data_IF_160595755371
#
_entry.id   IF_160595755371
#
_cell.length_a   1.000
_cell.length_b   1.000
_cell.length_c   1.000
_cell.angle_alpha   90.00
_cell.angle_beta   90.00
_cell.angle_gamma   90.00
#
_symmetry.space_group_name_H-M   'P 1'
#
loop_
_entity.id
_entity.type
_entity.pdbx_description
1 polymer ?
#
# COMPACT_ATOMS: atom_id res chain seq x y z
N UNK A 1 -24.75 4.95 26.04
CA UNK A 1 -23.67 3.99 25.69
C UNK A 1 -24.10 2.66 24.83
N UNK A 2 -23.27 2.85 23.87
CA UNK A 2 -22.93 1.02 23.49
C UNK A 2 -22.62 0.19 23.68
N UNK A 3 -23.02 -1.04 23.98
CA UNK A 3 -22.29 -2.27 24.36
C UNK A 3 -20.99 -2.34 23.76
N UNK A 4 -19.83 -2.52 24.32
CA UNK A 4 -18.92 -2.83 23.52
C UNK A 4 -18.78 -4.03 23.08
N UNK A 5 -18.66 -4.49 21.86
CA UNK A 5 -18.83 -6.00 21.45
C UNK A 5 -16.92 -6.36 20.96
N UNK A 6 -16.18 -4.97 20.88
CA UNK A 6 -15.13 -5.96 20.02
C UNK A 6 -13.91 -4.56 21.24
N UNK A 7 -13.16 -5.95 21.21
CA UNK A 7 -11.61 -5.31 22.06
C UNK A 7 -10.85 -5.16 21.18
N UNK A 8 -10.23 -4.14 20.83
CA UNK A 8 -9.32 -3.05 20.20
C UNK A 8 -8.15 -3.79 20.55
N UNK A 9 -7.74 -3.55 21.97
CA UNK A 9 -6.47 -4.04 22.47
C UNK A 9 -6.05 -5.63 22.07
N UNK A 10 -7.20 -6.17 22.12
CA UNK A 10 -6.50 -8.09 21.74
C UNK A 10 -6.46 -7.89 20.75
N UNK A 11 -7.26 -7.20 19.65
CA UNK A 11 -6.74 -7.02 18.35
C UNK A 11 -5.37 -7.24 17.72
N UNK A 12 -5.31 -5.53 18.33
CA UNK A 12 -3.56 -5.08 18.04
C UNK A 12 -2.77 -5.62 18.71
N UNK A 13 -2.64 -6.35 19.73
CA UNK A 13 -1.59 -7.58 20.13
C UNK A 13 -1.86 -8.91 19.07
N UNK A 14 -3.32 -9.45 19.00
CA UNK A 14 -3.15 -10.37 18.22
C UNK A 14 -2.82 -10.91 16.58
N UNK A 15 -3.58 -9.53 16.06
CA UNK A 15 -3.22 -9.19 14.19
C UNK A 15 -1.57 -8.86 14.40
N UNK A 16 -0.77 -8.32 15.25
CA UNK A 16 0.08 -8.05 15.04
C UNK A 16 1.39 -9.19 15.51
N UNK A 17 1.15 -9.88 15.98
CA UNK A 17 1.74 -11.54 16.58
C UNK A 17 1.29 -12.24 15.23
N UNK A 18 0.01 -12.11 14.73
CA UNK A 18 -0.15 -13.23 13.49
C UNK A 18 0.78 -12.48 12.51
N UNK A 19 1.30 -11.64 12.17
CA UNK A 19 1.79 -10.83 11.35
C UNK A 19 3.22 -11.18 11.44
N UNK A 20 3.54 -11.39 12.57
CA UNK A 20 5.23 -12.03 12.52
C UNK A 20 5.28 -13.09 12.68
N UNK A 21 4.18 -14.06 13.07
CA UNK A 21 4.05 -15.48 12.91
C UNK A 21 4.15 -15.87 10.97
N UNK A 22 3.37 -14.97 11.13
CA UNK A 22 3.64 -15.32 9.55
C UNK A 22 4.83 -14.71 8.37
N UNK A 23 5.23 -13.75 9.19
CA UNK A 23 6.82 -13.64 8.45
C UNK A 23 7.85 -14.34 8.65
N UNK A 24 7.69 -15.21 9.88
CA UNK A 24 8.47 -16.70 10.19
C UNK A 24 8.57 -17.63 9.16
N UNK A 25 7.08 -17.67 9.00
CA UNK A 25 6.54 -18.88 7.84
C UNK A 25 7.67 -18.79 6.87
N UNK A 26 7.38 -17.68 6.30
CA UNK A 26 8.07 -17.24 5.01
C UNK A 26 9.75 -17.03 4.64
N UNK A 27 10.33 -17.19 6.33
CA UNK A 27 11.55 -17.14 5.54
C UNK A 27 12.32 -16.10 5.99
N UNK A 28 11.18 -15.05 6.57
CA UNK A 28 11.57 -13.25 7.17
C UNK A 28 11.73 -12.31 6.58
N UNK A 29 10.39 -12.37 5.29
CA UNK A 29 10.47 -11.53 4.34
C UNK A 29 8.66 -11.84 3.88
N UNK A 30 7.88 -10.43 4.47
CA UNK A 30 6.61 -10.66 3.87
C UNK A 30 5.97 -9.05 3.22
N UNK A 31 5.66 -9.19 1.97
CA UNK A 31 4.90 -8.39 1.13
C UNK A 31 3.42 -8.15 1.41
N UNK A 32 3.03 -7.79 2.55
CA UNK A 32 1.73 -7.99 3.08
C UNK A 32 0.61 -6.75 2.06
N UNK A 33 -0.85 -6.97 1.19
CA UNK A 33 -1.70 -6.59 0.81
C UNK A 33 -2.33 -5.40 1.75
N UNK A 34 -2.49 -4.52 1.57
CA UNK A 34 -2.88 -3.58 2.29
C UNK A 34 -4.59 -3.08 1.63
N UNK A 35 -5.36 -4.14 1.59
CA UNK A 35 -6.95 -3.35 0.68
C UNK A 35 -7.96 -2.52 2.02
N UNK A 36 -8.52 -1.34 1.15
CA UNK A 36 -9.33 -0.61 2.02
C UNK A 36 -8.55 0.47 2.66
N UNK A 37 -9.93 0.77 3.33
CA UNK A 37 -9.55 2.50 4.15
C UNK A 37 -8.71 1.99 5.42
N UNK A 38 -7.79 2.62 5.53
CA UNK A 38 -6.90 2.56 6.52
C UNK A 38 -6.70 3.57 7.87
N UNK A 39 -6.49 4.66 7.20
CA UNK A 39 -7.18 5.40 8.30
C UNK A 39 -8.49 6.28 9.07
N UNK A 40 -9.69 5.76 7.91
CA UNK A 40 -11.00 6.20 8.00
C UNK A 40 -11.88 5.13 7.69
N UNK A 41 -11.45 4.16 8.63
CA UNK A 41 -12.52 2.83 8.59
C UNK A 41 -14.07 3.29 9.56
N UNK A 42 -14.44 4.15 9.16
CA UNK A 42 -15.94 4.31 10.16
C UNK A 42 -16.77 3.29 9.49
N UNK A 43 -16.87 2.99 8.73
CA UNK A 43 -17.67 1.15 8.41
C UNK A 43 -17.37 0.37 9.34
N UNK A 44 -16.38 0.22 9.90
CA UNK A 44 -15.97 -1.08 10.52
C UNK A 44 -16.23 -0.64 11.94
N UNK A 45 -15.82 0.76 12.22
CA UNK A 45 -16.09 1.99 13.20
C UNK A 45 -17.65 0.94 14.05
N UNK A 46 -18.63 1.48 13.23
CA UNK A 46 -20.32 1.21 13.25
C UNK A 46 -20.68 0.14 13.25
N UNK A 47 -19.59 -1.17 12.49
CA UNK A 47 -20.28 -2.42 12.33
C UNK A 47 -19.99 -3.50 13.63
N UNK A 48 -18.73 -2.69 14.20
CA UNK A 48 -17.86 -3.48 15.59
C UNK A 48 -17.64 -2.61 16.46
N UNK A 49 -18.79 -2.53 17.79
CA UNK A 49 -18.56 -1.37 18.53
C UNK A 49 -17.57 -2.10 19.25
N UNK A 50 -16.42 -0.55 19.51
CA UNK A 50 -15.09 -0.72 19.98
C UNK A 50 -13.70 -1.31 18.87
N UNK A 51 -13.90 -1.31 17.73
CA UNK A 51 -12.68 -1.25 16.54
C UNK A 51 -12.89 0.89 16.49
N UNK A 52 -11.86 0.80 16.35
CA UNK A 52 -11.41 2.34 16.33
C UNK A 52 -11.49 2.61 15.11
N UNK A 53 -11.43 3.89 14.33
CA UNK A 53 -11.25 3.95 12.38
C UNK A 53 -9.51 3.69 12.62
N UNK A 54 -8.85 3.97 13.18
CA UNK A 54 -7.35 3.96 12.92
C UNK A 54 -6.81 2.64 13.49
N UNK A 55 -7.54 1.04 14.02
CA UNK A 55 -7.11 0.17 14.65
C UNK A 55 -5.98 -0.33 13.55
N UNK A 56 -6.34 -0.22 12.05
CA UNK A 56 -4.97 -0.85 10.55
C UNK A 56 -4.22 -0.32 11.51
N UNK A 57 -3.83 1.02 11.21
CA UNK A 57 -2.95 2.05 11.27
C UNK A 57 -2.17 1.55 13.20
N UNK A 58 -3.07 2.12 13.79
CA UNK A 58 -1.98 1.11 15.11
C UNK A 58 -1.67 0.30 15.37
N UNK A 59 -1.88 -0.82 14.75
CA UNK A 59 -1.62 -2.34 14.51
C UNK A 59 -0.23 -2.08 13.86
N UNK A 60 0.24 -1.37 12.83
CA UNK A 60 1.19 -1.01 11.76
C UNK A 60 2.10 -0.31 12.86
N UNK A 61 1.79 0.57 13.75
CA UNK A 61 2.95 1.06 14.33
C UNK A 61 3.43 0.46 15.55
N UNK A 62 2.79 -0.47 15.92
CA UNK A 62 3.64 -1.53 16.64
C UNK A 62 4.22 -2.31 16.28
N UNK A 63 4.79 -2.29 14.98
CA UNK A 63 5.67 -3.00 14.35
C UNK A 63 6.51 -2.16 13.14
N UNK A 64 6.54 -0.78 13.44
CA UNK A 64 6.88 0.29 12.80
C UNK A 64 8.27 0.15 12.47
N UNK A 65 9.58 -0.52 13.27
CA UNK A 65 10.75 -0.26 13.34
C UNK A 65 11.12 -1.66 12.07
N UNK A 66 9.55 -2.74 11.84
CA UNK A 66 10.20 -4.18 10.99
C UNK A 66 9.10 -3.93 9.84
N UNK A 67 8.65 -2.54 9.68
CA UNK A 67 7.67 -2.36 8.33
C UNK A 67 8.11 -1.29 8.08
N UNK A 68 8.11 -1.85 6.73
CA UNK A 68 8.12 -0.75 4.97
C UNK A 68 6.84 -0.07 4.52
N UNK A 69 6.64 0.58 4.21
CA UNK A 69 5.35 1.16 3.21
C UNK A 69 5.98 1.17 1.76
N UNK A 70 5.12 0.47 0.88
CA UNK A 70 5.34 0.63 -0.50
C UNK A 70 4.15 1.04 -1.02
N UNK A 71 4.05 2.40 -1.71
CA UNK A 71 2.59 2.18 -2.01
C UNK A 71 2.22 2.01 -3.81
N UNK A 72 1.49 1.64 -4.19
CA UNK A 72 1.42 1.12 -5.44
C UNK A 72 0.23 2.31 -6.41
N UNK A 73 0.43 2.77 -7.44
CA UNK A 73 -0.29 3.96 -8.28
C UNK A 73 -0.43 3.30 -9.81
N UNK A 74 -1.18 3.09 -10.22
CA UNK A 74 -1.53 2.56 -11.89
C UNK A 74 -1.14 3.99 -12.50
N UNK A 75 -0.43 3.96 -13.80
CA UNK A 75 -0.07 5.09 -14.77
C UNK A 75 -1.38 5.08 -15.06
N UNK A 76 -2.20 4.00 -15.75
CA UNK A 76 -3.47 4.82 -16.30
C UNK A 76 -4.42 5.20 -15.59
N UNK A 77 -4.41 5.33 -13.99
CA UNK A 77 -5.35 6.47 -13.55
C UNK A 77 -4.31 7.47 -13.19
N UNK A 78 -3.17 7.66 -13.38
CA UNK A 78 -2.31 8.99 -13.33
C UNK A 78 -3.05 9.34 -14.61
N UNK A 79 -2.56 8.66 -15.54
CA UNK A 79 -3.45 9.33 -16.79
C UNK A 79 -4.71 10.08 -17.69
N UNK A 80 -5.61 9.22 -16.93
CA UNK A 80 -6.70 9.48 -16.79
C UNK A 80 -7.42 10.23 -15.79
N UNK A 81 -6.40 11.39 -15.22
CA UNK A 81 -6.65 12.01 -13.97
C UNK A 81 -7.87 11.02 -12.93
N UNK A 82 -7.65 10.28 -12.71
CA UNK A 82 -9.28 9.64 -11.51
C UNK A 82 -9.12 9.87 -10.90
N UNK A 83 -9.96 10.51 -10.11
CA UNK A 83 -10.49 10.68 -9.17
C UNK A 83 -10.80 9.98 -7.84
N UNK A 84 -10.67 9.71 -6.82
CA UNK A 84 -10.54 9.28 -5.27
C UNK A 84 -12.49 10.17 -4.89
N UNK A 85 -13.12 8.81 -4.99
CA UNK A 85 -14.53 9.46 -4.70
C UNK A 85 -14.75 9.94 -3.67
N UNK A 86 -13.89 9.43 -2.30
CA UNK A 86 -14.37 9.87 -1.19
C UNK A 86 -14.16 11.54 -0.81
N UNK A 87 -12.59 11.41 -1.05
CA UNK A 87 -11.84 12.80 -1.31
C UNK A 87 -12.13 13.74 -2.49
N UNK A 88 -12.39 13.79 -3.51
CA UNK A 88 -12.75 14.51 -4.87
C UNK A 88 -11.12 14.68 -5.11
N UNK A 89 -10.07 14.11 -4.72
CA UNK A 89 -8.55 14.47 -5.54
C UNK A 89 -8.20 13.54 -6.39
N UNK A 90 -7.16 13.94 -7.06
CA UNK A 90 -6.46 12.80 -8.13
C UNK A 90 -5.68 11.57 -7.63
N UNK A 91 -5.39 10.19 -7.93
CA UNK A 91 -4.72 9.09 -7.59
C UNK A 91 -3.31 10.06 -6.90
N UNK A 92 -2.55 10.47 -7.99
CA UNK A 92 -1.29 11.15 -7.42
C UNK A 92 -1.05 12.18 -6.30
N UNK A 93 -2.00 13.15 -6.41
CA UNK A 93 -2.71 13.97 -5.22
C UNK A 93 -2.66 12.82 -3.93
N UNK A 94 -3.46 11.58 -4.08
CA UNK A 94 -3.80 11.32 -2.80
C UNK A 94 -2.52 10.41 -2.37
N UNK A 95 -1.86 9.84 -3.22
CA UNK A 95 -0.22 8.93 -3.63
C UNK A 95 0.42 10.05 -2.18
N UNK A 96 0.75 11.60 -2.65
CA UNK A 96 1.41 11.76 -2.17
C UNK A 96 0.84 12.56 -0.72
N UNK A 97 -0.38 12.72 -0.65
CA UNK A 97 -1.12 12.64 0.60
C UNK A 97 -0.80 11.42 1.80
N UNK A 98 -0.49 10.07 1.36
CA UNK A 98 -0.51 9.19 1.93
C UNK A 98 0.94 9.11 2.06
N UNK A 99 1.61 9.36 1.32
CA UNK A 99 3.57 9.40 1.68
C UNK A 99 3.55 10.32 3.02
N UNK A 100 2.97 11.45 3.20
CA UNK A 100 3.08 12.56 4.18
C UNK A 100 2.31 11.89 5.69
N UNK A 101 1.21 11.81 5.35
CA UNK A 101 0.03 10.59 6.42
C UNK A 101 1.08 9.70 7.11
N UNK A 102 1.39 8.88 6.27
CA UNK A 102 2.51 8.31 7.25
C UNK A 102 3.79 7.89 7.64
N UNK A 103 3.97 9.19 6.82
CA UNK A 103 5.90 9.99 7.54
C UNK A 103 5.11 11.09 8.71
N UNK A 104 4.08 11.46 8.94
CA UNK A 104 3.53 11.86 9.92
C UNK A 104 3.19 11.24 11.06
N UNK A 105 2.90 9.95 10.99
CA UNK A 105 2.69 9.20 11.93
C UNK A 105 3.94 8.24 13.16
N UNK A 106 5.20 8.58 12.06
CA UNK A 106 6.42 7.80 12.47
C UNK A 106 6.92 6.57 11.58
N UNK A 107 6.00 5.97 10.82
CA UNK A 107 5.52 4.90 9.57
C UNK A 107 7.02 4.87 8.38
N UNK A 108 8.11 4.33 8.22
CA UNK A 108 8.90 4.49 6.76
C UNK A 108 8.29 4.43 5.75
N UNK A 109 8.06 5.46 4.62
CA UNK A 109 7.83 5.21 3.82
C UNK A 109 8.96 5.10 2.68
N UNK A 110 9.42 3.50 2.12
CA UNK A 110 10.40 3.39 1.46
C UNK A 110 10.35 3.99 0.05
N UNK A 111 8.90 3.61 -1.14
CA UNK A 111 9.08 3.37 -2.08
C UNK A 111 7.60 3.97 -2.57
N UNK A 112 7.42 4.17 -3.84
CA UNK A 112 6.31 4.27 -5.20
C UNK A 112 6.54 3.13 -5.70
N UNK A 113 5.76 2.69 -6.31
CA UNK A 113 5.55 1.53 -7.69
C UNK A 113 4.53 2.01 -8.11
N UNK A 114 5.07 2.19 -9.54
CA UNK A 114 3.97 2.61 -10.80
C UNK A 114 3.57 1.76 -11.57
N UNK A 115 2.73 1.11 -11.75
CA UNK A 115 1.88 0.18 -12.22
C UNK A 115 1.48 0.03 -13.79
N UNK A 116 1.45 -0.68 -14.41
CA UNK A 116 0.78 -0.68 -15.99
C UNK A 116 1.87 0.33 -16.87
N UNK A 117 3.01 0.57 -16.22
CA UNK A 117 3.88 1.69 -17.19
C UNK A 117 3.81 0.89 -18.45
N UNK A 118 3.79 2.20 -19.21
CA UNK A 118 4.28 1.95 -20.99
C UNK A 118 4.46 3.41 -21.32
N UNK A 119 5.15 3.82 -20.57
CA UNK A 119 5.63 5.48 -20.93
C UNK A 119 4.43 6.52 -21.40
N UNK A 120 4.01 6.29 -20.22
CA UNK A 120 2.65 7.85 -20.32
C UNK A 120 3.21 9.10 -20.22
N UNK A 121 3.05 9.77 -20.63
CA UNK A 121 3.47 11.12 -20.16
C UNK A 121 3.43 11.51 -18.68
N UNK A 122 2.29 11.99 -18.44
CA UNK A 122 1.84 12.06 -16.77
C UNK A 122 2.37 11.46 -15.90
N UNK A 123 2.18 10.05 -16.37
CA UNK A 123 3.31 9.08 -15.34
C UNK A 123 4.48 9.27 -14.70
N UNK A 124 5.38 9.99 -16.13
CA UNK A 124 6.73 9.97 -16.03
C UNK A 124 7.07 11.66 -15.22
N UNK A 125 6.22 12.41 -15.29
CA UNK A 125 6.07 13.86 -14.72
C UNK A 125 5.86 13.63 -13.02
N UNK A 126 4.61 12.36 -12.88
CA UNK A 126 4.75 12.80 -11.63
C UNK A 126 5.71 11.48 -10.73
N UNK A 127 6.51 10.35 -11.39
CA UNK A 127 7.62 9.89 -10.86
C UNK A 127 8.49 11.28 -11.05
N UNK A 128 9.29 12.19 -12.11
CA UNK A 128 9.98 13.36 -11.70
C UNK A 128 9.43 13.86 -10.52
N UNK A 129 8.53 13.97 -9.84
CA UNK A 129 7.99 14.50 -8.99
C UNK A 129 8.13 14.18 -7.39
N UNK A 130 8.14 13.11 -7.69
CA UNK A 130 8.25 12.17 -6.52
C UNK A 130 9.52 12.24 -6.12
N UNK A 131 10.40 11.78 -7.20
CA UNK A 131 12.07 11.60 -7.27
C UNK A 131 12.71 12.85 -6.46
N UNK A 132 12.51 13.86 -6.67
CA UNK A 132 12.28 15.49 -6.44
C UNK A 132 12.62 15.46 -4.94
N UNK A 133 10.84 14.53 -4.52
CA UNK A 133 10.77 14.59 -2.65
C UNK A 133 11.61 13.70 -1.94
N UNK A 134 12.79 13.24 -2.91
CA UNK A 134 13.40 11.57 -2.24
C UNK A 134 12.76 10.77 -2.17
N UNK A 135 11.82 10.34 -3.06
CA UNK A 135 10.68 9.14 -2.51
C UNK A 135 11.24 8.14 -3.76
N UNK A 136 12.39 7.51 -3.52
CA UNK A 136 12.13 5.85 -4.68
C UNK A 136 11.26 5.72 -5.57
N UNK A 137 11.39 5.72 -6.58
CA UNK A 137 9.93 5.16 -7.83
C UNK A 137 10.68 4.40 -8.27
N UNK A 138 10.11 2.72 -8.69
CA UNK A 138 9.94 1.76 -9.41
C UNK A 138 8.93 1.70 -10.19
N UNK A 139 9.39 0.89 -11.65
CA UNK A 139 8.28 1.07 -12.71
C UNK A 139 7.76 -0.58 -12.87
N UNK A 140 6.15 -0.86 -12.95
CA UNK A 140 5.74 -2.31 -12.99
C UNK A 140 5.47 -1.71 -14.67
N UNK A 141 5.38 -3.30 -15.33
CA UNK A 141 4.86 -3.16 -16.53
C UNK A 141 3.97 -3.81 -16.78
N UNK A 142 3.00 -3.87 -18.00
CA UNK A 142 2.02 -4.70 -18.23
C UNK A 142 2.17 -6.17 -18.78
N UNK A 143 2.25 -7.16 -18.14
CA UNK A 143 2.52 -8.26 -18.56
C UNK A 143 1.32 -9.58 -19.40
N UNK A 144 1.29 -9.55 -20.43
CA UNK A 144 0.07 -10.09 -21.59
C UNK A 144 -0.22 -11.60 -20.96
N UNK A 145 -1.44 -11.29 -21.38
CA UNK A 145 -2.51 -12.83 -20.72
C UNK A 145 -2.34 -13.09 -18.93
N UNK A 146 -1.55 -12.06 -17.99
CA UNK A 146 -1.86 -12.38 -16.90
C UNK A 146 -3.73 -12.02 -16.22
N UNK A 147 -4.16 -13.26 -15.68
CA UNK A 147 -3.37 -14.31 -15.06
C UNK A 147 -2.68 -15.55 -15.22
N UNK A 148 -3.56 -16.20 -16.69
CA UNK A 148 -3.81 -16.94 -17.28
C UNK A 148 -2.39 -17.67 -17.59
N UNK A 149 -1.42 -16.99 -18.16
CA UNK A 149 0.17 -17.43 -19.04
C UNK A 149 0.88 -17.64 -17.88
N UNK A 150 0.80 -18.80 -17.38
CA UNK A 150 1.78 -18.67 -15.57
C UNK A 150 3.23 -19.19 -15.79
N UNK A 151 3.42 -19.58 -17.36
CA UNK A 151 5.03 -19.99 -18.05
C UNK A 151 5.33 -17.91 -18.43
N UNK A 152 4.33 -17.62 -18.92
CA UNK A 152 5.29 -16.11 -19.37
C UNK A 152 5.40 -15.35 -17.83
N UNK A 153 4.60 -15.51 -16.93
CA UNK A 153 4.53 -14.49 -15.78
C UNK A 153 5.61 -14.96 -15.21
N UNK A 154 5.94 -16.03 -14.56
CA UNK A 154 7.30 -16.16 -14.03
C UNK A 154 8.36 -16.53 -15.22
N UNK A 155 8.75 -15.27 -15.91
CA UNK A 155 9.85 -15.63 -16.41
C UNK A 155 10.24 -13.97 -16.63
N UNK A 156 11.81 -14.21 -17.24
CA UNK A 156 12.56 -12.11 -17.55
C UNK A 156 11.39 -11.87 -18.28
N UNK A 157 10.51 -12.72 -18.94
CA UNK A 157 9.70 -11.72 -19.93
C UNK A 157 8.35 -11.24 -19.59
N UNK A 158 7.85 -11.84 -18.42
CA UNK A 158 7.05 -11.43 -17.29
C UNK A 158 7.55 -10.72 -16.03
N UNK A 159 7.28 -11.37 -14.85
CA UNK A 159 7.77 -10.48 -13.86
C UNK A 159 9.80 -9.94 -13.87
N UNK A 160 10.36 -10.73 -14.36
CA UNK A 160 11.66 -10.20 -14.20
C UNK A 160 11.73 -8.99 -15.46
N UNK A 161 11.00 -8.58 -15.78
CA UNK A 161 10.65 -6.90 -16.85
C UNK A 161 10.90 -6.31 -15.22
N UNK A 162 9.82 -6.35 -14.35
CA UNK A 162 9.63 -4.93 -13.69
C UNK A 162 11.01 -4.72 -12.85
N UNK A 163 11.06 -3.42 -11.99
CA UNK A 163 11.88 -3.21 -11.55
C UNK A 163 12.14 -4.15 -9.84
N UNK A 164 13.08 -4.41 -9.47
CA UNK A 164 12.99 -4.97 -8.38
C UNK A 164 12.64 -4.37 -7.15
N UNK A 165 12.25 -3.72 -6.03
CA UNK A 165 11.98 -2.59 -4.98
C UNK A 165 13.10 -3.35 -3.75
N UNK A 166 13.75 -3.04 -3.75
CA UNK A 166 14.96 -3.02 -2.79
C UNK A 166 14.50 -2.70 -1.60
N UNK A 167 14.00 -3.40 -0.56
CA UNK A 167 13.06 -3.62 0.78
C UNK A 167 14.40 -4.01 1.47
#
# INVERSE_FOLDING_TARGET
MNKIGFDNAKYVQLQSQNIRDRISQFGGKLYLEFGGKLFDDYHASRVLPGFQPDSKVRMLLKMKNEAEIVIAISADDIERNKRRGDLGITYDEDTLRLIDAFRGIGLYVGSVVITHYRSQPAAELFQKRLETLGVRVYRHYIIPDYPSNVELIVSENGFGKNDYIET
#
